data_IF_035450887393
#
_entry.id   IF_035450887393
#
_cell.length_a   1.000
_cell.length_b   1.000
_cell.length_c   1.000
_cell.angle_alpha   90.00
_cell.angle_beta   90.00
_cell.angle_gamma   90.00
#
_symmetry.space_group_name_H-M   'P 1'
#
loop_
_entity.id
_entity.type
_entity.pdbx_description
1 polymer ?
#
# COMPACT_ATOMS: atom_id res chain seq x y z
N UNK A 1 -10.68 20.39 22.25
CA UNK A 1 -11.48 19.87 21.24
C UNK A 1 -11.11 19.45 19.54
N UNK A 2 -10.83 18.38 19.75
CA UNK A 2 -10.42 17.28 18.55
C UNK A 2 -11.54 16.40 17.83
N UNK A 3 -11.77 16.63 16.45
CA UNK A 3 -13.20 15.98 15.83
C UNK A 3 -12.27 15.27 15.12
N UNK A 4 -11.27 15.42 14.41
CA UNK A 4 -10.28 14.31 13.59
C UNK A 4 -8.96 14.23 13.55
N UNK A 5 -8.42 13.51 13.64
CA UNK A 5 -6.63 13.53 13.11
C UNK A 5 -6.79 12.99 12.16
N UNK A 6 -5.21 13.87 11.38
CA UNK A 6 -4.57 13.19 9.95
C UNK A 6 -2.95 12.39 10.38
N UNK A 7 -3.29 11.31 10.48
CA UNK A 7 -2.21 10.15 10.11
C UNK A 7 -0.96 10.49 9.53
N UNK A 8 0.44 11.29 9.55
CA UNK A 8 1.40 11.24 8.40
C UNK A 8 2.64 10.50 9.07
N UNK A 9 2.77 9.60 9.93
CA UNK A 9 3.93 9.28 10.75
C UNK A 9 4.12 7.89 10.09
N UNK A 10 5.80 7.66 10.57
CA UNK A 10 5.96 6.28 10.03
C UNK A 10 5.22 5.18 10.12
N UNK A 11 4.63 3.94 8.94
CA UNK A 11 4.64 3.20 8.67
C UNK A 11 3.94 2.42 9.87
N UNK A 12 4.99 2.02 11.11
CA UNK A 12 4.84 1.17 11.89
C UNK A 12 4.38 1.63 13.27
N UNK A 13 4.17 3.01 12.92
CA UNK A 13 3.23 4.19 13.95
C UNK A 13 1.53 4.06 13.78
N UNK A 14 1.43 3.56 11.91
CA UNK A 14 -0.04 4.09 11.89
C UNK A 14 -1.22 3.67 12.86
N UNK A 15 -1.19 2.04 12.47
CA UNK A 15 -2.28 1.28 13.41
C UNK A 15 -2.17 1.78 15.27
N UNK A 16 -0.89 1.90 15.83
CA UNK A 16 -1.65 2.43 17.01
C UNK A 16 -2.21 3.61 17.14
N UNK A 17 -1.95 4.46 16.78
CA UNK A 17 -1.80 5.88 16.52
C UNK A 17 -3.71 5.73 16.19
N UNK A 18 -3.82 5.30 15.10
CA UNK A 18 -5.08 4.99 14.35
C UNK A 18 -6.26 4.71 15.71
N UNK A 19 -5.71 2.98 15.74
CA UNK A 19 -7.01 2.25 16.75
C UNK A 19 -7.20 3.56 18.35
N UNK A 20 -5.84 4.16 18.72
CA UNK A 20 -6.05 5.20 20.02
C UNK A 20 -7.16 6.32 19.93
N UNK A 21 -6.59 6.66 18.60
CA UNK A 21 -7.41 8.01 18.19
C UNK A 21 -9.08 7.85 18.03
N UNK A 22 -9.23 6.46 17.19
CA UNK A 22 -10.96 5.91 17.68
C UNK A 22 -11.50 6.00 18.61
N UNK A 23 -10.80 4.95 19.21
CA UNK A 23 -11.16 5.02 20.56
C UNK A 23 -11.65 6.17 21.62
N UNK A 24 -11.11 7.49 21.28
CA UNK A 24 -10.88 8.47 21.71
C UNK A 24 -12.30 9.35 21.48
N UNK A 25 -12.65 8.63 20.35
CA UNK A 25 -13.68 8.81 19.70
C UNK A 25 -13.51 10.13 18.13
N UNK A 26 -12.06 9.89 18.01
CA UNK A 26 -11.96 10.65 16.53
C UNK A 26 -11.95 10.10 15.50
N UNK A 27 -12.36 10.59 14.45
CA UNK A 27 -12.12 10.40 13.18
C UNK A 27 -10.69 10.57 12.68
N UNK A 28 -10.54 9.51 11.57
CA UNK A 28 -9.40 9.46 11.41
C UNK A 28 -9.15 9.21 9.58
N UNK A 29 -7.71 10.51 9.51
CA UNK A 29 -6.97 10.06 8.22
C UNK A 29 -6.19 9.77 8.24
N UNK A 30 -5.74 8.47 7.86
CA UNK A 30 -4.30 8.04 7.72
C UNK A 30 -3.57 7.55 6.47
N UNK A 31 -2.47 8.31 6.64
CA UNK A 31 -1.41 7.97 5.25
C UNK A 31 -1.28 6.58 5.19
N UNK A 32 -1.11 6.47 3.55
CA UNK A 32 -0.76 5.18 2.89
C UNK A 32 0.93 4.85 2.80
N UNK A 33 1.33 3.68 3.37
CA UNK A 33 0.45 1.90 3.00
C UNK A 33 -0.32 2.11 4.91
N UNK A 34 -1.40 1.74 5.12
CA UNK A 34 -2.13 1.72 6.10
C UNK A 34 -1.63 1.40 7.40
N UNK A 35 -1.25 0.18 7.19
CA UNK A 35 -0.24 -0.97 7.86
C UNK A 35 0.53 -1.60 7.71
N UNK A 36 1.84 -2.25 8.56
CA UNK A 36 2.75 -2.76 8.55
C UNK A 36 2.51 -3.98 8.23
N UNK A 37 0.88 -4.86 8.81
CA UNK A 37 1.43 -6.05 8.71
C UNK A 37 -0.79 -6.37 8.49
N UNK A 38 -0.93 -7.77 8.09
CA UNK A 38 -2.17 -8.24 7.83
C UNK A 38 -3.07 -8.02 8.88
N UNK A 39 -2.03 -8.62 10.29
CA UNK A 39 -2.77 -8.56 11.63
C UNK A 39 -3.71 -7.12 11.88
N UNK A 40 -2.63 -6.11 11.77
CA UNK A 40 -2.87 -4.69 12.10
C UNK A 40 -3.97 -4.43 11.22
N UNK A 41 -3.96 -4.28 9.41
CA UNK A 41 -5.57 -4.32 8.70
C UNK A 41 -6.31 -5.12 9.48
N UNK A 42 -6.59 -6.17 10.01
CA UNK A 42 -7.67 -6.39 10.37
C UNK A 42 -8.17 -5.85 11.51
N UNK A 43 -7.25 -5.13 12.93
CA UNK A 43 -7.42 -4.86 14.04
C UNK A 43 -7.98 -3.31 13.52
N UNK A 44 -7.50 -2.39 12.73
CA UNK A 44 -8.55 -1.63 11.94
C UNK A 44 -10.01 -1.77 11.82
N UNK A 45 -10.16 -2.44 10.80
CA UNK A 45 -11.61 -3.03 10.16
C UNK A 45 -12.25 -3.35 11.52
N UNK A 46 -11.70 -3.82 12.45
CA UNK A 46 -12.34 -3.96 13.50
C UNK A 46 -12.84 -2.58 14.36
N UNK A 47 -12.01 -2.00 15.05
CA UNK A 47 -11.88 -1.17 15.38
C UNK A 47 -12.96 -0.07 14.74
N UNK A 48 -13.11 0.45 13.42
CA UNK A 48 -13.60 1.16 12.72
C UNK A 48 -15.56 1.24 12.65
N UNK A 49 -15.41 -0.55 12.86
CA UNK A 49 -16.66 -1.07 12.51
C UNK A 49 -16.97 -0.94 14.13
N UNK A 50 -16.40 -1.44 15.49
CA UNK A 50 -16.74 -0.92 16.88
C UNK A 50 -17.29 0.17 17.55
N UNK A 51 -16.31 1.69 16.47
CA UNK A 51 -16.59 2.72 16.85
C UNK A 51 -17.50 3.48 16.27
N UNK A 52 -17.69 3.04 14.84
CA UNK A 52 -18.27 3.76 13.52
C UNK A 52 -17.66 5.23 13.49
N UNK A 53 -16.36 5.46 13.61
CA UNK A 53 -15.48 6.30 13.16
C UNK A 53 -15.42 6.39 11.72
N UNK A 54 -15.35 7.74 11.31
CA UNK A 54 -15.27 7.50 9.84
C UNK A 54 -13.75 6.98 9.59
N UNK A 55 -13.11 6.89 8.79
CA UNK A 55 -11.87 6.32 8.25
C UNK A 55 -11.64 6.55 6.81
N UNK A 56 -10.49 7.61 6.74
CA UNK A 56 -9.92 7.47 5.15
C UNK A 56 -8.58 7.09 5.20
N UNK A 57 -7.97 6.16 4.18
CA UNK A 57 -6.70 5.97 4.02
C UNK A 57 -6.06 7.14 2.91
N UNK A 58 -5.31 7.28 2.89
CA UNK A 58 -4.63 8.26 2.03
C UNK A 58 -4.25 7.82 0.54
N UNK A 59 -5.39 7.14 -0.01
CA UNK A 59 -4.90 6.45 -1.46
C UNK A 59 -5.63 7.89 -2.34
N UNK A 60 -4.87 9.01 -2.85
CA UNK A 60 -5.32 9.87 -3.49
C UNK A 60 -5.79 9.96 -4.87
N UNK A 61 -5.23 8.58 -5.47
CA UNK A 61 -5.66 8.42 -6.62
C UNK A 61 -7.09 7.82 -7.06
N UNK A 62 -7.94 7.25 -5.96
CA UNK A 62 -9.40 7.49 -6.04
C UNK A 62 -9.77 8.58 -6.45
N UNK A 63 -9.64 9.98 -5.78
CA UNK A 63 -9.95 11.32 -6.45
C UNK A 63 -9.34 12.28 -7.50
N UNK A 64 -7.82 11.84 -7.08
CA UNK A 64 -7.07 13.23 -7.79
C UNK A 64 -6.64 12.62 -9.03
N UNK A 65 -5.49 13.43 -9.21
CA UNK A 65 -4.87 12.84 -10.71
C UNK A 65 -5.77 13.30 -12.28
N UNK A 66 -6.52 14.22 -12.07
CA UNK A 66 -7.59 14.62 -13.19
C UNK A 66 -8.52 13.59 -13.73
N UNK A 67 -8.97 12.91 -12.51
CA UNK A 67 -9.95 11.80 -12.45
C UNK A 67 -9.38 10.76 -13.24
N UNK A 68 -8.21 10.35 -13.86
CA UNK A 68 -7.66 9.64 -14.91
C UNK A 68 -7.76 8.18 -14.70
N UNK A 69 -7.54 7.54 -13.41
CA UNK A 69 -7.85 6.72 -12.73
C UNK A 69 -9.39 6.01 -12.56
N UNK A 70 -10.37 7.37 -11.98
CA UNK A 70 -11.67 6.61 -12.49
C UNK A 70 -12.33 6.52 -13.64
N UNK A 71 -11.83 7.22 -15.02
CA UNK A 71 -11.72 6.99 -16.43
C UNK A 71 -11.05 5.59 -16.85
N UNK A 72 -9.96 5.21 -16.17
CA UNK A 72 -9.44 3.80 -16.58
C UNK A 72 -10.61 2.54 -16.36
N UNK A 73 -10.75 3.07 -14.44
CA UNK A 73 -11.55 2.03 -13.52
C UNK A 73 -13.20 2.02 -14.78
N UNK A 74 -13.90 2.93 -15.35
CA UNK A 74 -15.19 3.17 -16.44
C UNK A 74 -14.74 2.64 -17.55
N UNK A 75 -13.60 2.81 -18.04
CA UNK A 75 -13.18 1.94 -19.51
C UNK A 75 -13.04 -0.03 -19.18
N UNK A 76 -12.51 0.09 -18.05
CA UNK A 76 -12.43 -1.42 -17.89
C UNK A 76 -13.82 -2.28 -17.87
N UNK A 77 -14.77 -1.58 -16.90
CA UNK A 77 -16.00 -1.53 -16.21
C UNK A 77 -17.29 -1.37 -17.84
N UNK A 78 -17.12 -0.57 -18.60
CA UNK A 78 -17.76 -0.63 -19.85
C UNK A 78 -17.12 -1.30 -20.88
N UNK A 79 -16.38 -2.43 -20.52
CA UNK A 79 -15.97 -3.06 -21.75
C UNK A 79 -15.83 -3.11 -22.73
N UNK A 80 -14.41 -1.50 -22.43
CA UNK A 80 -13.55 -1.25 -24.11
C UNK A 80 -12.39 -1.89 -24.15
N UNK A 81 -12.21 -2.97 -23.42
CA UNK A 81 -10.66 -3.72 -23.66
C UNK A 81 -11.44 -5.30 -23.23
N UNK A 82 -12.39 -5.52 -23.49
CA UNK A 82 -13.27 -6.61 -23.40
C UNK A 82 -13.45 -7.49 -21.84
N UNK A 83 -12.63 -8.54 -21.76
CA UNK A 83 -12.45 -9.23 -20.92
C UNK A 83 -10.91 -9.56 -19.78
N UNK A 84 -10.85 -8.42 -18.86
CA UNK A 84 -9.77 -8.35 -18.88
C UNK A 84 -8.83 -9.88 -18.59
N UNK A 85 -7.56 -9.59 -18.82
CA UNK A 85 -7.11 -10.84 -18.68
C UNK A 85 -5.69 -10.74 -17.54
N UNK A 86 -4.92 -9.53 -18.04
CA UNK A 86 -3.89 -9.29 -17.44
C UNK A 86 -3.82 -7.71 -16.67
N UNK A 87 -3.22 -7.57 -15.61
CA UNK A 87 -2.83 -5.93 -15.22
C UNK A 87 -1.79 -6.15 -14.74
N UNK A 88 -0.75 -5.02 -15.30
CA UNK A 88 0.78 -4.81 -14.72
C UNK A 88 0.64 -3.56 -13.61
N UNK A 89 0.85 -3.67 -13.08
CA UNK A 89 1.21 -2.25 -11.76
C UNK A 89 2.83 -2.25 -11.72
N UNK A 90 3.28 -1.15 -12.63
CA UNK A 90 5.12 -0.94 -12.19
C UNK A 90 5.06 0.27 -11.48
N UNK A 91 5.89 0.19 -10.30
CA UNK A 91 5.98 0.75 -9.36
C UNK A 91 7.47 0.76 -8.77
N UNK A 92 8.08 1.04 -9.71
CA UNK A 92 9.59 1.26 -9.41
C UNK A 92 10.24 0.30 -8.33
N UNK A 93 11.10 0.41 -8.05
CA UNK A 93 12.31 -0.05 -6.91
C UNK A 93 12.71 0.79 -5.80
N UNK A 94 13.57 0.03 -4.56
CA UNK A 94 14.60 1.35 -4.02
C UNK A 94 15.44 0.61 -4.16
N UNK A 95 16.72 0.91 -3.77
CA UNK A 95 18.20 0.82 -3.85
C UNK A 95 18.96 -0.04 -2.39
N UNK A 96 20.05 -0.57 -2.70
CA UNK A 96 20.91 -1.40 -1.43
C UNK A 96 21.64 0.02 -1.07
N UNK A 97 22.13 -0.54 0.05
CA UNK A 97 22.66 0.40 0.97
C UNK A 97 24.23 -0.18 0.83
N UNK A 98 25.16 0.62 1.33
CA UNK A 98 26.08 -0.27 1.84
C UNK A 98 26.12 -0.45 3.70
N UNK A 99 26.88 -1.14 4.03
CA UNK A 99 27.28 -1.03 5.56
C UNK A 99 26.91 0.45 6.55
N UNK A 100 25.69 0.87 6.90
CA UNK A 100 25.07 2.14 7.62
C UNK A 100 25.74 1.96 9.00
N UNK A 101 26.96 2.92 9.57
CA UNK A 101 27.32 2.36 10.80
C UNK A 101 26.53 3.48 12.11
N UNK A 102 26.33 2.58 13.40
CA UNK A 102 25.89 3.33 14.39
C UNK A 102 26.07 4.72 14.39
N UNK A 103 25.60 5.90 14.40
CA UNK A 103 25.80 7.06 14.66
C UNK A 103 25.03 7.64 15.77
N UNK A 104 25.70 8.69 16.48
CA UNK A 104 24.51 9.76 17.42
C UNK A 104 23.35 9.97 16.84
N UNK A 105 22.32 9.92 18.00
CA UNK A 105 20.87 10.36 17.50
C UNK A 105 21.45 11.85 17.05
N UNK A 106 20.46 12.86 15.76
CA UNK A 106 20.62 13.80 15.99
C UNK A 106 19.82 14.54 17.02
N UNK A 107 20.12 16.07 17.64
CA UNK A 107 19.48 16.90 18.32
C UNK A 107 18.41 17.28 17.68
N UNK A 108 17.53 16.80 18.53
CA UNK A 108 16.02 16.89 18.82
C UNK A 108 14.96 16.02 18.08
N UNK A 109 15.96 14.70 17.88
CA UNK A 109 15.25 13.39 17.96
C UNK A 109 14.95 12.60 18.75
N UNK A 110 13.54 12.52 19.31
CA UNK A 110 13.49 11.58 20.60
C UNK A 110 13.36 9.75 19.68
N UNK A 111 14.88 9.10 19.53
CA UNK A 111 14.80 8.20 19.07
C UNK A 111 13.78 6.98 19.66
N UNK A 112 13.60 7.16 20.34
CA UNK A 112 12.89 5.96 21.41
C UNK A 112 11.49 5.88 20.89
N UNK A 113 10.74 7.13 21.26
CA UNK A 113 9.47 7.52 20.36
C UNK A 113 9.57 6.86 18.70
N UNK A 114 10.79 7.31 18.45
CA UNK A 114 10.54 7.17 16.97
C UNK A 114 10.35 6.10 17.01
N UNK A 115 11.14 4.82 17.25
CA UNK A 115 10.69 3.42 17.19
C UNK A 115 9.60 3.11 17.52
N UNK A 116 8.99 3.35 18.74
CA UNK A 116 7.61 3.42 19.14
C UNK A 116 7.59 1.69 18.86
N UNK A 117 6.41 1.28 18.60
CA UNK A 117 6.25 -0.43 18.23
C UNK A 117 7.25 -0.75 17.75
N UNK A 118 8.08 -0.41 16.90
CA UNK A 118 9.27 -1.31 16.22
C UNK A 118 10.31 -1.69 17.40
N UNK A 119 10.85 -2.75 16.77
CA UNK A 119 12.49 -3.34 17.51
C UNK A 119 13.39 -2.00 18.29
N UNK A 120 13.95 -2.09 19.29
CA UNK A 120 14.65 -1.62 19.84
C UNK A 120 15.86 -1.43 19.23
N UNK A 121 16.21 -0.82 18.48
CA UNK A 121 17.85 -0.79 17.41
C UNK A 121 18.61 0.60 17.74
N UNK A 122 19.83 0.71 17.54
CA UNK A 122 20.46 1.72 17.34
C UNK A 122 19.96 2.58 16.08
N UNK A 123 20.24 3.60 16.44
CA UNK A 123 20.48 5.16 15.28
C UNK A 123 21.68 4.88 14.20
N UNK A 124 20.91 4.72 13.13
CA UNK A 124 21.97 4.72 11.63
C UNK A 124 22.26 5.20 11.03
N UNK A 125 23.36 6.01 10.49
CA UNK A 125 23.24 6.90 9.78
C UNK A 125 24.39 7.19 8.68
N UNK A 126 24.91 7.43 7.59
CA UNK A 126 25.90 7.78 6.76
C UNK A 126 25.76 9.38 6.83
N UNK A 127 26.74 10.10 6.84
CA UNK A 127 26.82 11.71 6.84
C UNK A 127 26.67 12.18 5.64
N UNK A 128 25.77 11.35 4.02
CA UNK A 128 25.66 11.30 3.03
C UNK A 128 24.53 11.85 2.93
N UNK A 129 23.63 13.33 2.67
CA UNK A 129 22.91 13.67 2.58
C UNK A 129 21.66 13.75 1.38
N UNK A 130 20.96 13.53 1.01
CA UNK A 130 19.76 13.28 0.04
C UNK A 130 19.56 14.53 -0.05
N UNK A 131 19.42 14.74 -1.66
CA UNK A 131 19.38 15.60 -2.10
C UNK A 131 17.63 16.31 -2.49
N UNK A 132 16.97 17.39 -2.39
CA UNK A 132 15.61 17.37 -2.89
C UNK A 132 14.57 17.53 -1.56
N UNK A 133 14.71 16.99 -0.56
CA UNK A 133 14.51 16.98 0.63
C UNK A 133 14.37 17.39 1.79
N UNK A 134 13.98 18.88 1.58
CA UNK A 134 14.27 19.66 2.59
C UNK A 134 15.44 20.05 3.44
N UNK A 135 16.41 19.64 2.97
CA UNK A 135 17.91 19.50 3.53
C UNK A 135 18.45 18.70 4.95
N UNK A 136 18.84 18.08 4.88
CA UNK A 136 19.67 17.39 6.63
C UNK A 136 19.26 15.94 6.88
N UNK A 137 18.54 15.48 5.64
CA UNK A 137 17.95 14.12 5.58
C UNK A 137 19.20 13.11 5.29
N UNK A 138 19.84 12.47 6.05
CA UNK A 138 21.34 11.10 5.87
C UNK A 138 20.22 10.37 4.67
N UNK A 139 21.07 10.08 3.55
CA UNK A 139 20.53 9.30 2.27
C UNK A 139 20.44 8.04 2.78
N UNK A 140 21.38 7.37 3.38
CA UNK A 140 21.31 5.88 4.53
C UNK A 140 21.10 6.02 5.56
N UNK A 141 20.28 5.69 6.09
CA UNK A 141 19.99 5.77 7.79
C UNK A 141 18.35 4.88 7.56
N UNK A 142 18.55 4.11 9.00
CA UNK A 142 17.44 3.62 9.34
C UNK A 142 15.93 4.38 9.77
N UNK A 143 16.10 5.94 9.60
CA UNK A 143 15.11 7.15 10.11
C UNK A 143 14.74 7.59 8.23
N UNK A 144 13.68 8.94 8.64
CA UNK A 144 13.50 9.52 8.01
C UNK A 144 12.66 9.00 6.56
N UNK A 145 13.37 9.56 5.45
CA UNK A 145 12.91 9.00 4.56
C UNK A 145 13.25 7.66 4.35
N UNK A 146 14.36 7.43 4.85
CA UNK A 146 14.73 6.13 4.08
C UNK A 146 14.59 4.61 4.98
N UNK A 147 13.44 5.02 5.84
CA UNK A 147 12.69 3.78 6.81
C UNK A 147 12.35 3.28 6.26
N UNK A 148 11.85 3.33 4.85
CA UNK A 148 11.18 2.64 3.86
C UNK A 148 11.57 1.41 2.82
N UNK A 149 13.01 1.60 3.53
CA UNK A 149 14.31 0.52 2.63
C UNK A 149 14.49 -0.82 4.08
N UNK A 150 13.77 -0.49 5.10
CA UNK A 150 13.49 -1.21 6.39
C UNK A 150 12.89 -2.62 6.79
N UNK A 151 12.16 -3.60 6.83
CA UNK A 151 10.99 -4.14 7.11
C UNK A 151 10.56 -3.98 8.62
N UNK A 152 11.56 -3.71 9.13
CA UNK A 152 10.93 -3.21 10.49
C UNK A 152 9.86 -2.08 10.86
N UNK A 153 10.04 -0.78 10.10
CA UNK A 153 9.58 -0.14 9.92
C UNK A 153 8.15 0.12 8.64
N UNK A 154 8.32 -0.42 7.51
CA UNK A 154 7.77 -0.86 6.18
C UNK A 154 8.05 -2.27 5.10
N UNK A 155 7.26 -1.76 4.50
CA UNK A 155 6.94 -3.13 3.66
C UNK A 155 7.66 -2.48 1.90
N UNK A 156 8.36 -1.42 1.85
CA UNK A 156 9.21 -1.32 0.75
C UNK A 156 8.21 -0.48 -0.06
N UNK A 157 8.91 -0.60 -1.83
CA UNK A 157 7.83 -0.07 -3.06
C UNK A 157 6.64 -0.80 -3.00
N UNK A 158 6.71 -1.91 -2.61
CA UNK A 158 5.48 -3.21 -2.73
C UNK A 158 4.21 -2.48 -1.59
N UNK A 159 4.53 -1.53 -0.76
CA UNK A 159 3.74 -1.02 0.13
C UNK A 159 3.39 0.32 -0.04
N UNK A 160 4.56 0.97 -0.34
CA UNK A 160 4.82 2.22 -0.69
C UNK A 160 3.87 3.25 -1.85
N UNK A 161 3.92 2.35 -2.99
CA UNK A 161 3.98 2.23 -4.27
C UNK A 161 2.30 1.84 -4.80
N UNK A 162 2.48 0.14 -4.01
CA UNK A 162 1.38 -0.33 -4.09
C UNK A 162 0.28 -0.23 -3.45
N UNK A 163 0.37 0.07 -2.74
CA UNK A 163 -0.77 0.80 -1.93
C UNK A 163 -1.84 2.02 -3.27
N UNK A 164 -1.22 2.10 -3.92
CA UNK A 164 -1.73 2.92 -5.03
C UNK A 164 -2.26 2.24 -6.40
N UNK A 165 -1.41 1.98 -6.89
CA UNK A 165 -1.34 1.18 -7.90
C UNK A 165 -2.28 -0.43 -7.96
N UNK A 166 -2.12 -1.13 -6.77
CA UNK A 166 -2.62 -2.08 -7.15
C UNK A 166 -3.96 -1.68 -6.10
N UNK A 167 -4.08 -0.58 -5.65
CA UNK A 167 -5.60 -0.63 -4.97
C UNK A 167 -6.81 -0.15 -6.31
N UNK A 168 -5.92 0.80 -7.27
CA UNK A 168 -6.64 0.66 -8.37
C UNK A 168 -6.86 0.00 -8.95
N UNK A 169 -6.16 -1.11 -9.51
CA UNK A 169 -5.93 -2.54 -10.27
C UNK A 169 -7.09 -3.30 -9.99
N UNK A 170 -7.22 -3.50 -8.80
CA UNK A 170 -8.20 -4.10 -7.67
C UNK A 170 -9.26 -3.65 -8.06
N UNK A 171 -9.35 -2.41 -7.86
CA UNK A 171 -10.79 -1.59 -7.90
C UNK A 171 -11.67 -1.48 -9.16
N UNK A 172 -10.53 -1.70 -10.14
CA UNK A 172 -10.91 -2.17 -11.52
C UNK A 172 -11.74 -3.04 -12.34
N UNK A 173 -10.88 -4.27 -11.34
CA UNK A 173 -11.29 -5.95 -11.70
C UNK A 173 -12.65 -6.24 -10.77
N UNK A 174 -12.99 -5.21 -9.95
CA UNK A 174 -14.05 -5.63 -9.12
C UNK A 174 -13.45 -6.75 -7.85
N UNK A 175 -11.88 -6.35 -7.64
CA UNK A 175 -11.32 -7.13 -6.46
C UNK A 175 -11.54 -6.13 -4.92
N UNK A 176 -12.24 -5.60 -5.05
CA UNK A 176 -11.81 -4.66 -3.43
C UNK A 176 -12.65 -5.37 -2.36
N UNK A 177 -13.01 -6.37 -2.37
CA UNK A 177 -13.68 -7.26 -1.44
C UNK A 177 -13.44 -8.61 -1.41
N UNK A 178 -12.28 -9.02 -1.91
CA UNK A 178 -12.29 -10.31 -2.17
C UNK A 178 -10.41 -10.23 -2.56
N UNK A 179 -9.84 -10.84 -3.14
CA UNK A 179 -8.12 -11.28 -2.87
C UNK A 179 -8.17 -12.36 -3.85
N UNK A 180 -6.18 -12.07 -3.97
CA UNK A 180 -5.83 -13.64 -4.89
C UNK A 180 -5.91 -14.40 -3.86
N UNK A 181 -5.71 -15.72 -4.88
CA UNK A 181 -6.23 -17.31 -4.72
C UNK A 181 -4.94 -17.53 -4.36
N UNK A 182 -3.80 -17.26 -5.14
CA UNK A 182 -2.09 -17.84 -5.01
C UNK A 182 -1.07 -16.11 -4.98
N UNK A 183 0.12 -16.00 -4.43
CA UNK A 183 0.86 -15.41 -5.04
C UNK A 183 2.53 -16.16 -4.98
N UNK A 184 3.05 -15.68 -6.49
CA UNK A 184 4.40 -16.58 -6.98
C UNK A 184 5.51 -14.92 -7.13
N UNK A 185 6.34 -15.04 -6.37
CA UNK A 185 7.33 -14.38 -6.62
C UNK A 185 8.07 -15.27 -7.99
N UNK A 186 8.29 -14.51 -9.14
CA UNK A 186 8.42 -14.75 -10.73
C UNK A 186 10.33 -14.68 -10.77
N UNK A 187 10.23 -13.27 -10.15
CA UNK A 187 12.39 -13.27 -10.22
C UNK A 187 11.91 -11.80 -9.12
N UNK A 188 12.82 -12.25 -8.26
CA UNK A 188 13.86 -10.91 -7.11
C UNK A 188 14.88 -11.11 -6.85
N UNK A 189 14.81 -9.85 -6.07
CA UNK A 189 16.35 -9.63 -6.00
C UNK A 189 16.33 -8.74 -4.06
N UNK A 190 16.92 -9.50 -3.20
CA UNK A 190 16.87 -9.41 -1.87
C UNK A 190 18.77 -8.74 -1.78
N UNK A 191 18.33 -7.48 -1.15
CA UNK A 191 19.75 -6.84 -1.12
C UNK A 191 21.04 -7.59 -0.02
N UNK A 192 20.58 -8.25 0.62
CA UNK A 192 21.16 -8.75 2.11
C UNK A 192 20.84 -10.17 2.28
N UNK A 193 21.26 -10.66 2.67
CA UNK A 193 20.77 -12.96 2.86
C UNK A 193 19.94 -12.94 3.62
N UNK A 194 18.73 -13.54 3.59
CA UNK A 194 17.38 -13.97 4.59
C UNK A 194 18.18 -15.76 4.74
N UNK A 195 17.44 -15.80 6.20
CA UNK A 195 17.29 -17.07 6.64
C UNK A 195 16.00 -17.32 7.80
N UNK A 196 15.35 -18.11 7.01
CA UNK A 196 14.01 -18.30 8.00
C UNK A 196 13.12 -17.15 7.67
N UNK A 197 13.35 -16.61 6.71
CA UNK A 197 12.56 -14.82 6.23
C UNK A 197 13.27 -14.11 7.19
N UNK A 198 13.81 -13.60 7.58
CA UNK A 198 14.91 -13.18 8.46
C UNK A 198 15.81 -12.51 8.00
N UNK A 199 16.62 -10.91 8.00
CA UNK A 199 17.71 -10.40 7.16
C UNK A 199 19.03 -11.15 8.34
N UNK A 200 19.60 -11.73 7.63
CA UNK A 200 21.23 -12.12 8.64
C UNK A 200 21.80 -10.81 9.00
N UNK A 201 21.98 -9.76 8.73
CA UNK A 201 22.00 -8.33 8.97
C UNK A 201 21.36 -7.38 9.28
N UNK A 202 21.72 -6.46 9.90
CA UNK A 202 20.64 -5.25 10.51
C UNK A 202 21.69 -4.24 10.40
N UNK A 203 22.35 -3.99 9.61
CA UNK A 203 22.81 -2.63 8.83
C UNK A 203 23.13 -2.27 7.40
N UNK A 204 22.15 -2.86 7.24
CA UNK A 204 22.11 -2.73 5.48
C UNK A 204 20.37 -2.76 5.63
N UNK A 205 19.75 -1.99 4.38
CA UNK A 205 18.68 -1.93 3.76
C UNK A 205 18.56 -3.52 3.60
N UNK A 206 16.85 -3.92 3.81
CA UNK A 206 16.73 -4.96 3.89
C UNK A 206 15.53 -5.61 2.86
N UNK A 207 14.52 -4.40 2.45
CA UNK A 207 13.47 -4.41 1.73
C UNK A 207 13.97 -5.71 -0.04
N UNK A 208 13.15 -5.82 -0.87
CA UNK A 208 13.67 -6.03 -1.91
C UNK A 208 13.97 -5.09 -2.86
N UNK A 209 15.18 -5.14 -3.63
CA UNK A 209 15.28 -4.26 -4.75
C UNK A 209 14.55 -4.23 -6.10
N UNK A 210 14.46 -5.44 -6.43
CA UNK A 210 14.08 -5.71 -8.05
C UNK A 210 13.47 -7.36 -7.25
N UNK A 211 11.54 -7.04 -8.04
CA UNK A 211 10.56 -8.34 -8.33
C UNK A 211 10.07 -7.72 -9.33
N UNK A 212 9.67 -8.99 -9.70
CA UNK A 212 8.12 -9.52 -10.01
C UNK A 212 7.59 -10.20 -9.84
N UNK A 213 6.19 -10.02 -9.08
CA UNK A 213 5.13 -10.90 -8.57
C UNK A 213 4.04 -10.69 -9.36
N UNK A 214 3.31 -12.09 -9.33
CA UNK A 214 2.48 -12.84 -9.80
C UNK A 214 1.10 -13.13 -8.85
N UNK A 215 -0.02 -12.61 -8.89
CA UNK A 215 -0.86 -12.53 -7.80
C UNK A 215 -2.21 -13.11 -9.04
N UNK A 216 -2.40 -14.02 -8.78
CA UNK A 216 -3.92 -15.04 -9.36
C UNK A 216 -4.86 -14.46 -8.41
N UNK A 217 -5.58 -13.84 -9.78
CA UNK A 217 -6.76 -12.71 -8.74
C UNK A 217 -8.00 -13.55 -9.67
N UNK A 218 -9.08 -13.17 -9.17
CA UNK A 218 -10.66 -13.87 -9.22
C UNK A 218 -11.06 -13.90 -11.16
N UNK A 219 -11.66 -14.71 -11.68
CA UNK A 219 -11.81 -14.25 -12.82
C UNK A 219 -10.41 -14.79 -13.92
N UNK A 220 -9.35 -15.84 -13.57
CA UNK A 220 -8.30 -15.59 -14.45
C UNK A 220 -7.74 -14.84 -14.56
N UNK A 221 -7.76 -13.45 -14.10
CA UNK A 221 -6.86 -12.46 -14.46
C UNK A 221 -5.22 -12.59 -13.74
N UNK A 222 -4.30 -12.27 -14.04
CA UNK A 222 -3.36 -11.90 -13.92
C UNK A 222 -2.95 -10.49 -13.27
N UNK A 223 -2.44 -10.28 -11.78
CA UNK A 223 -2.32 -9.20 -11.64
C UNK A 223 -0.51 -9.06 -11.50
N UNK A 224 0.00 -8.81 -12.09
CA UNK A 224 1.70 -7.60 -12.09
C UNK A 224 2.07 -7.22 -11.23
N UNK A 225 3.20 -7.36 -9.89
CA UNK A 225 3.96 -6.01 -9.63
C UNK A 225 5.34 -6.08 -9.93
N UNK A 226 5.60 -5.10 -10.79
CA UNK A 226 7.11 -5.28 -10.77
C UNK A 226 7.88 -3.84 -10.88
N UNK A 227 8.96 -3.97 -10.19
CA UNK A 227 9.97 -2.54 -10.17
C UNK A 227 10.65 -2.63 -11.95
N UNK A 228 9.68 -3.19 -12.44
CA UNK A 228 10.30 -2.53 -14.23
C UNK A 228 9.29 -1.86 -15.11
N UNK A 229 9.59 -1.10 -16.14
CA UNK A 229 8.67 0.01 -16.93
C UNK A 229 8.47 1.05 -16.41
N UNK A 230 7.58 1.75 -16.54
CA UNK A 230 7.41 3.12 -16.64
C UNK A 230 5.75 3.28 -15.30
N UNK A 231 6.10 4.05 -13.95
CA UNK A 231 5.26 3.79 -12.90
C UNK A 231 3.86 4.18 -13.55
N UNK A 232 2.79 3.09 -13.23
CA UNK A 232 1.71 3.30 -13.61
C UNK A 232 1.07 1.81 -13.97
N UNK A 233 -0.29 1.98 -14.54
CA UNK A 233 -0.94 0.75 -14.36
C UNK A 233 -1.34 0.37 -16.51
N UNK A 234 -1.10 -0.73 -16.65
CA UNK A 234 -1.61 -1.30 -17.53
C UNK A 234 -2.44 -2.14 -17.66
N UNK A 235 -3.81 -2.26 -18.07
CA UNK A 235 -4.74 -3.04 -18.26
C UNK A 235 -4.57 -3.87 -19.93
N UNK A 236 -4.76 -4.52 -20.04
CA UNK A 236 -4.38 -5.71 -20.81
C UNK A 236 -5.95 -6.71 -20.81
N UNK A 237 -6.80 -6.26 -21.85
CA UNK A 237 -8.04 -7.52 -22.10
C UNK A 237 -8.12 -8.09 -23.39
N UNK A 238 -9.16 -8.69 -23.87
CA UNK A 238 -9.50 -9.85 -25.48
C UNK A 238 -9.46 -8.69 -26.30
N UNK A 239 -9.92 -7.74 -26.07
CA UNK A 239 -10.48 -6.39 -27.10
C UNK A 239 -9.04 -5.49 -27.54
N UNK A 240 -8.06 -5.15 -26.19
CA UNK A 240 -7.60 -4.20 -26.32
C UNK A 240 -6.67 -3.55 -25.25
N UNK A 241 -6.02 -2.95 -24.87
CA UNK A 241 -5.03 -2.61 -23.89
C UNK A 241 -4.74 -1.03 -23.70
N UNK A 242 -4.74 -0.43 -22.34
CA UNK A 242 -4.03 0.87 -22.26
C UNK A 242 -4.04 0.85 -20.87
N UNK A 243 -2.52 1.93 -20.73
CA UNK A 243 -1.88 2.45 -19.58
C UNK A 243 -2.35 3.69 -19.04
N UNK A 244 -2.10 3.96 -17.61
CA UNK A 244 -2.56 4.88 -16.94
C UNK A 244 -1.55 5.04 -15.64
N UNK A 245 -1.24 6.27 -15.59
CA UNK A 245 -0.67 6.72 -14.35
C UNK A 245 -1.34 8.40 -13.97
N UNK A 246 -0.36 8.86 -13.39
CA UNK A 246 -0.75 10.16 -12.82
C UNK A 246 -0.97 11.24 -13.63
N UNK A 247 0.22 11.38 -14.83
CA UNK A 247 0.25 11.92 -15.72
C UNK A 247 -0.66 11.87 -17.16
N UNK A 248 -1.22 10.86 -17.75
CA UNK A 248 -1.28 10.39 -19.05
C UNK A 248 -2.55 9.40 -18.68
N UNK A 249 -3.54 9.46 -19.87
CA UNK A 249 -3.97 7.45 -19.46
C UNK A 249 -3.91 7.59 -21.30
N UNK A 250 -3.27 6.35 -21.63
CA UNK A 250 -3.08 6.35 -23.38
C UNK A 250 -3.21 4.90 -23.82
N UNK A 251 -3.89 4.53 -25.27
CA UNK A 251 -4.04 3.74 -26.07
C UNK A 251 -5.00 3.54 -26.48
N UNK A 252 -5.26 2.26 -27.44
CA UNK A 252 -6.09 2.51 -28.63
C UNK A 252 -7.79 2.88 -28.11
N UNK A 253 -7.88 2.43 -26.86
CA UNK A 253 -9.42 2.36 -26.32
C UNK A 253 -9.80 3.60 -25.74
N UNK A 254 -8.43 4.08 -25.60
CA UNK A 254 -8.61 5.49 -25.01
C UNK A 254 -9.09 6.81 -26.37
N UNK A 255 -8.40 6.55 -27.06
CA UNK A 255 -8.00 6.95 -28.73
C UNK A 255 -9.51 7.03 -28.72
N UNK A 256 -10.59 6.24 -28.76
CA UNK A 256 -12.08 5.81 -29.78
C UNK A 256 -12.88 6.65 -29.09
N UNK A 257 -12.60 7.14 -27.91
CA UNK A 257 -13.68 8.03 -26.99
C UNK A 257 -13.75 9.64 -27.68
N UNK A 258 -13.22 9.74 -28.58
CA UNK A 258 -13.35 10.64 -29.34
C UNK A 258 -15.04 10.42 -29.89
N UNK A 259 -14.84 9.20 -30.54
CA UNK A 259 -16.06 8.94 -31.37
C UNK A 259 -17.42 7.59 -30.54
N UNK A 260 -16.45 7.38 -29.64
CA UNK A 260 -17.23 6.43 -28.96
C UNK A 260 -17.31 6.39 -27.18
N UNK A 261 -17.50 7.87 -27.01
CA UNK A 261 -17.63 8.55 -25.68
C UNK A 261 -17.99 7.50 -24.68
N UNK A 262 -17.70 7.58 -23.32
CA UNK A 262 -18.29 6.38 -21.78
C UNK A 262 -19.62 7.03 -22.01
N UNK A 263 -20.60 6.15 -20.80
CA UNK A 263 -21.66 6.13 -20.82
C UNK A 263 -22.00 7.34 -20.32
N UNK A 264 -22.95 8.35 -20.23
CA UNK A 264 -23.02 9.41 -19.44
C UNK A 264 -23.09 9.04 -17.61
N UNK A 265 -22.18 9.86 -16.50
CA UNK A 265 -22.30 9.27 -15.69
C UNK A 265 -21.47 8.00 -14.99
N UNK A 266 -20.83 7.51 -16.38
CA UNK A 266 -19.86 6.76 -15.98
C UNK A 266 -18.68 6.84 -14.82
N UNK A 267 -18.19 8.31 -14.62
CA UNK A 267 -17.38 8.28 -13.93
C UNK A 267 -18.00 8.48 -12.33
N UNK A 268 -19.11 9.34 -12.14
CA UNK A 268 -19.88 9.25 -10.76
C UNK A 268 -20.34 8.16 -10.68
N UNK A 269 -20.57 6.77 -11.44
CA UNK A 269 -20.91 5.10 -11.55
C UNK A 269 -19.82 4.69 -10.29
N UNK A 270 -18.56 5.17 -10.85
CA UNK A 270 -17.17 4.13 -10.52
C UNK A 270 -17.19 5.32 -9.21
N UNK A 271 -17.26 6.44 -8.68
CA UNK A 271 -17.33 6.75 -7.38
C UNK A 271 -18.39 6.85 -6.59
N UNK A 272 -19.47 5.85 -7.32
CA UNK A 272 -20.86 6.15 -6.11
C UNK A 272 -21.21 7.28 -5.96
N UNK A 273 -21.11 8.27 -6.75
CA UNK A 273 -21.97 9.70 -6.74
C UNK A 273 -21.15 10.60 -7.45
N UNK A 274 -21.36 12.05 -6.58
CA UNK A 274 -20.55 12.97 -7.07
C UNK A 274 -18.89 12.96 -6.82
N UNK A 275 -18.24 12.98 -7.28
CA UNK A 275 -16.98 13.29 -7.22
C UNK A 275 -16.10 14.60 -6.35
N UNK A 276 -15.89 14.09 -5.74
CA UNK A 276 -15.45 15.33 -4.12
C UNK A 276 -13.96 16.20 -5.44
N UNK A 277 -14.18 17.13 -4.52
CA UNK A 277 -13.39 18.45 -5.42
C UNK A 277 -12.29 17.86 -4.77
N UNK A 278 -11.53 17.12 -3.70
CA UNK A 278 -9.99 16.36 -3.66
C UNK A 278 -10.52 15.25 -2.31
N UNK A 279 -9.25 14.68 -2.04
CA UNK A 279 -9.29 13.50 -0.94
C UNK A 279 -10.15 13.96 -0.15
N UNK A 280 -9.21 15.10 0.69
CA UNK A 280 -9.53 15.64 2.04
C UNK A 280 -11.00 16.43 1.92
N UNK A 281 -11.10 16.86 0.60
CA UNK A 281 -12.72 17.21 1.00
C UNK A 281 -13.75 15.94 1.06
N UNK A 282 -13.39 14.83 0.28
CA UNK A 282 -14.06 13.20 0.93
C UNK A 282 -14.10 13.32 2.35
N UNK A 283 -13.14 13.06 2.90
CA UNK A 283 -12.84 12.73 4.35
C UNK A 283 -13.96 13.70 5.04
N UNK A 284 -13.63 15.12 4.64
CA UNK A 284 -14.69 16.23 5.64
C UNK A 284 -16.22 15.62 5.16
N UNK A 285 -16.36 15.70 3.52
CA UNK A 285 -17.87 15.19 3.40
C UNK A 285 -18.65 13.59 4.45
N UNK A 286 -17.71 12.87 4.25
CA UNK A 286 -17.97 11.84 4.84
C UNK A 286 -18.01 11.83 6.63
N UNK A 287 -17.20 12.82 7.18
CA UNK A 287 -17.83 13.23 8.49
C UNK A 287 -18.75 13.83 8.94
N UNK A 288 -19.26 14.60 7.71
CA UNK A 288 -20.55 15.43 8.15
C UNK A 288 -21.60 14.91 7.35
N UNK A 289 -21.32 13.72 6.87
CA UNK A 289 -22.45 12.66 6.40
C UNK A 289 -22.57 11.45 7.18
N UNK A 290 -21.33 11.34 7.95
CA UNK A 290 -21.26 9.87 8.94
C UNK A 290 -21.62 8.79 8.26
N UNK A 291 -20.78 8.28 6.94
CA UNK A 291 -20.64 7.78 5.82
C UNK A 291 -19.00 7.52 5.86
N UNK A 292 -18.74 6.46 5.30
CA UNK A 292 -17.85 6.23 4.86
C UNK A 292 -16.63 6.45 3.40
N UNK A 293 -15.90 7.58 3.63
CA UNK A 293 -15.07 7.66 2.73
C UNK A 293 -14.86 6.72 1.13
N UNK A 294 -14.19 7.24 0.44
CA UNK A 294 -13.96 6.46 -0.98
C UNK A 294 -13.00 5.96 -0.79
N UNK A 295 -12.34 6.20 0.39
CA UNK A 295 -10.93 5.15 0.52
C UNK A 295 -10.95 4.40 2.04
N UNK A 296 -12.18 3.63 1.67
CA UNK A 296 -12.32 3.03 2.83
C UNK A 296 -11.13 2.02 3.63
N UNK A 297 -11.16 1.43 5.15
CA UNK A 297 -10.54 0.49 5.21
C UNK A 297 -10.46 -0.75 4.50
N UNK A 298 -11.44 -1.41 4.48
CA UNK A 298 -12.08 -2.66 3.69
C UNK A 298 -11.08 -2.86 2.77
N UNK A 299 -11.84 -2.38 1.81
CA UNK A 299 -10.90 -2.56 0.35
C UNK A 299 -9.35 -2.29 0.21
N UNK A 300 -8.95 -1.31 0.36
CA UNK A 300 -7.35 -0.73 1.03
C UNK A 300 -6.86 -2.10 1.26
N UNK A 301 -7.19 -2.65 2.99
CA UNK A 301 -6.93 -3.65 3.33
C UNK A 301 -6.82 -4.92 2.38
N UNK A 302 -7.68 -5.65 1.40
CA UNK A 302 -8.02 -6.14 0.94
C UNK A 302 -6.77 -6.34 -0.39
N UNK A 303 -6.23 -4.95 -1.06
CA UNK A 303 -5.19 -4.68 -1.87
C UNK A 303 -4.21 -4.39 -0.76
N UNK A 304 -3.66 -4.27 0.04
CA UNK A 304 -2.55 -3.85 0.92
C UNK A 304 -1.86 -5.59 1.21
N UNK A 305 -3.27 -6.62 1.61
CA UNK A 305 -2.84 -7.97 1.52
C UNK A 305 -1.95 -8.22 0.53
N UNK A 306 -2.20 -8.29 -0.60
CA UNK A 306 -1.57 -8.68 -1.52
C UNK A 306 -0.01 -7.80 -1.62
N UNK A 307 0.34 -7.01 -1.34
CA UNK A 307 1.58 -6.20 -1.00
C UNK A 307 2.43 -7.23 0.19
N UNK A 308 1.63 -7.27 1.06
CA UNK A 308 1.99 -7.92 2.58
C UNK A 308 2.89 -9.51 2.12
N UNK A 309 1.35 -10.63 1.05
CA UNK A 309 2.32 -11.61 0.52
C UNK A 309 3.08 -11.10 -0.47
N UNK A 310 2.94 -11.00 -1.13
CA UNK A 310 4.23 -10.28 -1.90
C UNK A 310 6.09 -10.34 -0.91
N UNK A 311 5.93 -9.41 -0.21
CA UNK A 311 6.89 -9.37 0.86
C UNK A 311 7.15 -10.87 1.43
N UNK A 312 6.00 -11.49 1.87
CA UNK A 312 6.38 -12.59 2.45
C UNK A 312 7.14 -13.67 1.90
N UNK A 313 6.51 -13.88 0.94
CA UNK A 313 7.24 -14.81 -0.87
C UNK A 313 8.09 -15.03 -0.74
N UNK A 314 8.52 -13.64 -1.18
CA UNK A 314 10.68 -13.22 -1.41
C UNK A 314 10.76 -13.43 -0.46
N UNK A 315 10.59 -13.44 0.58
CA UNK A 315 11.56 -13.29 2.14
C UNK A 315 11.12 -14.85 2.32
N UNK A 316 10.59 -15.77 2.08
CA UNK A 316 10.49 -17.19 2.46
C UNK A 316 11.34 -17.68 1.21
N UNK A 317 11.32 -17.38 -0.26
CA UNK A 317 11.63 -17.66 -1.57
C UNK A 317 10.69 -18.96 -2.00
N UNK A 318 9.04 -18.78 -1.90
CA UNK A 318 8.40 -19.87 -2.36
C UNK A 318 7.29 -18.84 -2.59
N UNK A 319 6.30 -19.45 -3.36
CA UNK A 319 4.94 -19.57 -3.33
C UNK A 319 3.93 -19.59 -2.47
N UNK A 320 3.14 -18.22 -2.71
CA UNK A 320 2.02 -18.59 -1.09
C UNK A 320 0.71 -18.97 -1.66
N UNK A 321 -0.39 -20.04 -1.65
CA UNK A 321 -1.70 -20.62 -1.56
C UNK A 321 -2.51 -19.86 -0.62
N UNK A 322 -3.12 -18.21 -0.43
CA UNK A 322 -4.12 -17.71 0.00
C UNK A 322 -5.39 -17.84 -0.06
N UNK A 323 -5.99 -17.79 0.93
CA UNK A 323 -7.21 -17.91 1.62
C UNK A 323 -8.31 -16.37 1.61
N UNK A 324 -8.64 -16.09 0.91
CA UNK A 324 -8.97 -14.18 1.31
C UNK A 324 -10.45 -14.22 2.04
N UNK A 325 -10.67 -15.69 2.31
CA UNK A 325 -11.75 -15.60 3.04
C UNK A 325 -11.55 -15.60 4.56
N UNK A 326 -10.83 -16.60 4.38
CA UNK A 326 -10.28 -16.79 6.13
C UNK A 326 -9.10 -15.56 6.33
N UNK A 327 -8.44 -14.92 5.28
CA UNK A 327 -7.47 -14.35 5.38
C UNK A 327 -6.32 -14.88 6.16
N UNK A 328 -6.14 -16.36 5.76
CA UNK A 328 -4.76 -17.11 6.01
C UNK A 328 -3.93 -17.80 4.87
N UNK A 329 -2.56 -18.09 5.01
CA UNK A 329 -1.63 -18.67 3.93
C UNK A 329 -1.81 -20.21 3.93
N UNK A 330 -2.65 -21.05 2.95
CA UNK A 330 -3.20 -22.03 3.36
C UNK A 330 -1.96 -23.30 3.46
N UNK A 331 -1.91 -23.94 4.26
CA UNK A 331 -0.87 -25.46 4.77
C UNK A 331 0.66 -24.44 5.13
N UNK A 332 0.20 -23.42 5.64
CA UNK A 332 2.36 -22.82 5.73
C UNK A 332 2.11 -22.24 6.77
N UNK A 333 2.68 -22.80 8.03
CA UNK A 333 2.88 -22.50 9.49
C UNK A 333 3.71 -21.11 9.63
N UNK A 334 4.93 -21.41 8.98
CA UNK A 334 5.92 -20.57 8.78
C UNK A 334 5.38 -19.01 8.81
N UNK A 335 4.72 -19.48 7.21
CA UNK A 335 4.57 -17.69 6.60
C UNK A 335 3.34 -17.41 7.36
N UNK A 336 2.39 -18.03 8.13
CA UNK A 336 1.53 -17.30 8.76
C UNK A 336 1.63 -16.78 9.87
N UNK A 337 3.29 -17.19 10.17
CA UNK A 337 3.59 -16.45 11.47
C UNK A 337 4.24 -14.66 10.98
N UNK A 338 4.24 -14.27 9.64
CA UNK A 338 4.84 -13.11 9.41
C UNK A 338 3.69 -12.11 9.37
N UNK A 339 2.12 -12.91 9.26
CA UNK A 339 1.00 -12.02 9.03
C UNK A 339 0.51 -11.21 10.06
N UNK A 340 1.56 -10.88 11.35
CA UNK A 340 1.55 -10.50 12.53
C UNK A 340 3.04 -10.50 13.05
N UNK A 341 3.00 -9.51 14.04
CA UNK A 341 4.50 -8.60 14.83
C UNK A 341 4.13 -8.53 15.53
N UNK A 342 4.58 -8.57 16.64
CA UNK A 342 4.69 -8.26 18.15
C UNK A 342 5.16 -6.85 18.39
N UNK A 343 4.39 -5.95 19.31
CA UNK A 343 4.86 -4.25 18.90
C UNK A 343 5.90 -4.61 20.39
N UNK A 344 6.84 -4.00 20.54
CA UNK A 344 7.86 -3.17 21.58
C UNK A 344 6.92 -3.17 22.70
N UNK A 345 7.47 -3.53 24.11
CA UNK A 345 6.74 -3.17 25.34
C UNK A 345 6.71 -2.04 25.44
N UNK A 346 5.45 -1.45 26.37
CA UNK A 346 4.74 -0.09 26.19
C UNK A 346 4.60 0.58 25.40
N UNK A 347 4.71 0.33 24.10
CA UNK A 347 3.72 0.54 22.46
C UNK A 347 2.62 -0.57 21.77
N UNK A 348 2.20 -1.30 22.92
CA UNK A 348 1.47 -2.71 22.84
C UNK A 348 -0.33 -1.54 22.15
N UNK A 349 -0.97 -2.14 21.50
CA UNK A 349 -2.07 -1.54 21.26
C UNK A 349 -3.33 -2.45 22.70
N UNK A 350 -3.40 -1.27 23.08
CA UNK A 350 -4.29 -1.67 24.16
C UNK A 350 -5.84 -2.15 23.53
N UNK A 351 -6.28 -3.44 23.77
CA UNK A 351 -7.66 -3.20 22.84
C UNK A 351 -9.24 -3.18 24.15
#
# INVERSE_FOLDING_TARGET
DIDAVMIATPDHWHTKVAVEAMYAGKDVYCEKPLTLTIAEGKLIEKVVKETGRVFQVGTMQRTESGQRFLQAIALVRAGRIGTVKKVTCGIGGFGASPTIPVAPVPEGLDWDLWLGPAPKVEYRALPEMRKGYGGGVPLYSNCHYAFRNWHEYSGGKLTDWGAHHVDIACWAIGASDTGPSKITPLNYKLPVEYKDGHPVVHDQYNIATEYNIRAAMPNDIELIITNEGDNGILFEGTKGRFFVNRGKIVGKPVEALKENPLPDGAIEDVYGGKVSANHTANFIEGIKAREQPISDVWSHNRMLEICHLSNIAMRLDRELNWDPVKREIIGDRQANSFLARESRKGYEIDM
#
